data_IF_092158495042
#
_entry.id   IF_092158495042
#
_cell.length_a   1.000
_cell.length_b   1.000
_cell.length_c   1.000
_cell.angle_alpha   90.00
_cell.angle_beta   90.00
_cell.angle_gamma   90.00
#
_symmetry.space_group_name_H-M   'P 1'
#
loop_
_entity.id
_entity.type
_entity.pdbx_description
1 polymer ?
#
# COMPACT_ATOMS: atom_id res chain seq x y z
N UNK A 1 13.50 58.51 -20.04
CA UNK A 1 13.49 57.50 -20.15
C UNK A 1 13.81 56.44 -19.38
N UNK A 2 12.79 55.23 -19.64
CA UNK A 2 13.10 53.82 -19.02
C UNK A 2 14.41 53.27 -17.62
N UNK A 3 13.75 52.90 -16.75
CA UNK A 3 13.71 51.72 -16.37
C UNK A 3 12.54 51.51 -15.63
N UNK A 4 11.38 50.44 -15.33
CA UNK A 4 11.47 48.82 -15.63
C UNK A 4 12.16 48.26 -13.87
N UNK A 5 10.93 48.25 -13.37
CA UNK A 5 10.09 47.06 -12.69
C UNK A 5 11.46 46.29 -12.24
N UNK A 6 12.13 46.32 -10.83
CA UNK A 6 12.38 45.03 -10.46
C UNK A 6 11.66 44.11 -9.92
N UNK A 7 10.56 43.22 -10.48
CA UNK A 7 9.84 41.92 -9.72
C UNK A 7 10.79 41.42 -9.29
N UNK A 8 10.92 41.68 -8.20
CA UNK A 8 11.51 40.47 -7.30
C UNK A 8 11.30 38.92 -7.08
N UNK A 9 11.75 38.16 -8.30
CA UNK A 9 12.12 36.75 -7.87
C UNK A 9 11.22 36.14 -6.99
N UNK A 10 10.39 36.13 -7.39
CA UNK A 10 9.42 34.50 -6.94
C UNK A 10 9.94 33.50 -5.85
N UNK A 11 9.72 33.64 -4.53
CA UNK A 11 10.20 33.23 -3.57
C UNK A 11 9.98 31.48 -3.30
N UNK A 12 10.69 30.70 -4.57
CA UNK A 12 10.44 29.52 -4.78
C UNK A 12 10.54 29.19 -3.08
N UNK A 13 10.62 28.42 -2.40
CA UNK A 13 10.37 27.77 -1.37
C UNK A 13 9.19 26.64 -1.26
N UNK A 14 9.42 25.76 -2.55
CA UNK A 14 9.17 24.77 -2.16
C UNK A 14 9.60 23.89 -1.40
N UNK A 15 9.06 24.17 -0.05
CA UNK A 15 8.82 23.13 1.20
C UNK A 15 8.24 22.23 1.08
N UNK A 16 7.75 21.84 -0.05
CA UNK A 16 7.17 19.94 0.08
C UNK A 16 7.50 19.02 0.74
N UNK A 17 8.00 19.22 2.06
CA UNK A 17 8.23 17.57 2.51
C UNK A 17 6.58 17.17 2.77
N UNK A 18 6.53 16.27 1.97
CA UNK A 18 5.53 15.39 1.31
C UNK A 18 6.25 14.12 1.93
N UNK A 19 6.13 13.71 3.25
CA UNK A 19 6.30 12.33 4.19
C UNK A 19 5.15 12.01 4.33
N UNK A 20 4.16 11.15 3.58
CA UNK A 20 3.22 10.48 3.75
C UNK A 20 3.18 10.11 4.75
N UNK A 21 1.90 10.21 6.19
CA UNK A 21 2.39 9.60 7.49
C UNK A 21 2.24 8.20 7.31
N UNK A 22 2.61 7.17 7.91
CA UNK A 22 2.94 6.13 8.34
C UNK A 22 1.52 5.88 8.27
N UNK A 23 0.94 6.05 9.84
CA UNK A 23 -0.51 5.84 9.25
C UNK A 23 -1.44 6.26 8.23
N UNK A 24 -0.85 7.14 7.69
CA UNK A 24 -1.88 7.28 5.75
C UNK A 24 -1.46 5.90 5.33
N UNK A 25 -0.58 5.50 5.43
CA UNK A 25 0.27 4.08 4.70
C UNK A 25 -0.65 3.18 4.91
N UNK A 26 -0.73 3.08 6.11
CA UNK A 26 -1.21 1.49 6.86
C UNK A 26 -2.74 1.27 6.80
N UNK A 27 -3.37 2.81 6.45
CA UNK A 27 -4.93 3.22 5.75
C UNK A 27 -4.88 2.50 4.14
N UNK A 28 -3.98 3.02 3.86
CA UNK A 28 -4.26 2.35 1.88
C UNK A 28 -3.74 1.06 1.95
N UNK A 29 -2.80 0.43 2.91
CA UNK A 29 -2.50 -1.31 2.31
C UNK A 29 -3.37 -1.96 3.14
N UNK A 30 -4.75 -1.11 4.26
CA UNK A 30 -5.79 -1.91 4.96
C UNK A 30 -6.53 -1.63 4.00
N UNK A 31 -6.87 -1.08 2.86
CA UNK A 31 -7.77 -0.23 2.22
C UNK A 31 -7.69 -1.90 0.66
N UNK A 32 -6.07 -1.57 0.30
CA UNK A 32 -5.98 -2.25 -0.86
C UNK A 32 -5.94 -4.06 -0.22
N UNK A 33 -5.94 -4.28 0.67
CA UNK A 33 -6.16 -5.98 1.36
C UNK A 33 -7.68 -5.98 1.48
N UNK A 34 -8.53 -4.92 1.99
CA UNK A 34 -9.65 -4.97 1.89
C UNK A 34 -10.28 -5.73 0.10
N UNK A 35 -9.84 -4.93 -0.64
CA UNK A 35 -10.11 -5.29 -2.04
C UNK A 35 -9.55 -6.17 -2.27
N UNK A 36 -8.48 -7.47 -2.08
CA UNK A 36 -8.01 -8.45 -2.25
C UNK A 36 -9.54 -9.40 -1.90
N UNK A 37 -10.01 -9.19 -0.39
CA UNK A 37 -10.81 -10.04 0.03
C UNK A 37 -12.13 -10.07 -0.49
N UNK A 38 -12.31 -9.27 -0.99
CA UNK A 38 -13.53 -9.00 -1.79
C UNK A 38 -13.84 -9.52 -2.89
N UNK A 39 -12.29 -9.61 -3.65
CA UNK A 39 -12.56 -10.30 -4.70
C UNK A 39 -12.51 -11.54 -4.75
N UNK A 40 -13.52 -12.24 -5.75
CA UNK A 40 -13.88 -13.87 -5.35
C UNK A 40 -11.96 -14.94 -5.90
N UNK A 41 -11.58 -14.01 -7.04
CA UNK A 41 -10.04 -14.44 -7.34
C UNK A 41 -9.19 -15.21 -6.14
N UNK A 42 -9.05 -14.24 -5.09
CA UNK A 42 -8.40 -14.47 -4.10
C UNK A 42 -8.60 -16.13 -3.32
N UNK A 43 -9.19 -16.51 -3.83
CA UNK A 43 -9.68 -17.96 -3.25
C UNK A 43 -10.67 -17.61 -1.75
N UNK A 44 -10.68 -18.85 -0.87
CA UNK A 44 -11.67 -18.72 0.46
C UNK A 44 -11.12 -17.87 1.48
N UNK A 45 -10.07 -17.43 1.60
CA UNK A 45 -9.21 -17.54 2.83
C UNK A 45 -9.19 -16.03 2.65
N UNK A 46 -8.93 -15.11 3.95
CA UNK A 46 -8.46 -13.80 3.99
C UNK A 46 -7.03 -13.35 4.33
N UNK A 47 -7.11 -12.59 3.64
CA UNK A 47 -5.50 -11.97 3.60
C UNK A 47 -5.14 -10.44 4.28
N UNK A 48 -3.80 -10.59 5.32
CA UNK A 48 -3.44 -9.75 6.38
C UNK A 48 -3.05 -8.69 5.35
N UNK A 49 -2.56 -7.77 5.70
CA UNK A 49 -1.40 -6.47 5.79
C UNK A 49 0.11 -8.07 6.31
N UNK A 50 0.61 -8.13 5.84
CA UNK A 50 2.55 -8.49 6.21
C UNK A 50 3.29 -7.18 6.40
N UNK A 51 3.13 -6.66 5.00
CA UNK A 51 4.18 -5.47 5.03
C UNK A 51 4.09 -4.43 3.99
N UNK A 52 4.55 -3.56 3.61
CA UNK A 52 5.00 -2.86 2.53
C UNK A 52 6.39 -1.81 2.00
N UNK A 53 6.59 -1.55 1.18
CA UNK A 53 7.84 -1.33 0.77
C UNK A 53 8.24 -0.12 -0.55
N UNK A 54 9.26 0.23 -1.26
CA UNK A 54 9.51 1.08 -2.22
C UNK A 54 8.21 2.16 -2.33
N UNK A 55 7.88 2.72 -1.26
CA UNK A 55 6.65 3.91 -1.44
C UNK A 55 7.73 5.16 -1.64
N UNK A 56 7.01 5.43 -3.25
CA UNK A 56 7.39 6.41 -3.74
C UNK A 56 6.03 7.96 -4.25
N UNK A 57 6.00 8.89 -3.77
CA UNK A 57 5.20 10.08 -3.64
C UNK A 57 5.34 10.94 -4.71
N UNK A 58 4.49 11.19 -5.10
CA UNK A 58 4.79 12.66 -5.67
C UNK A 58 3.01 13.76 -5.70
N UNK A 59 3.29 14.53 -6.47
CA UNK A 59 2.06 15.55 -6.42
C UNK A 59 0.56 15.07 -6.67
N UNK A 60 0.53 14.10 -7.20
CA UNK A 60 -1.05 13.39 -7.96
C UNK A 60 -0.83 11.98 -7.23
N UNK A 61 -0.03 11.29 -7.06
CA UNK A 61 -0.26 9.88 -6.95
C UNK A 61 0.95 9.27 -5.43
N UNK A 62 0.38 8.25 -4.58
CA UNK A 62 1.24 7.46 -3.72
C UNK A 62 1.25 5.99 -4.44
N UNK A 63 2.76 5.41 -4.44
CA UNK A 63 2.60 4.15 -4.99
C UNK A 63 3.83 3.13 -4.08
N UNK A 64 3.48 2.20 -3.47
CA UNK A 64 4.22 1.36 -2.84
C UNK A 64 3.70 -0.41 -3.33
N UNK A 65 5.08 -1.02 -3.13
CA UNK A 65 4.73 -3.00 -2.90
C UNK A 65 4.27 -3.14 -1.73
N UNK A 66 2.95 -3.75 -1.78
CA UNK A 66 2.55 -4.74 -0.73
C UNK A 66 2.45 -5.95 -0.61
N UNK A 67 2.56 -6.54 0.68
CA UNK A 67 2.72 -7.75 0.58
C UNK A 67 1.63 -8.45 1.31
N UNK A 68 0.31 -8.54 0.89
CA UNK A 68 -0.71 -9.64 1.73
C UNK A 68 0.02 -11.14 2.16
N UNK A 69 -0.31 -11.88 3.29
CA UNK A 69 -0.11 -12.85 3.80
C UNK A 69 -1.60 -13.46 3.83
N UNK A 70 -1.54 -14.87 3.68
CA UNK A 70 -2.92 -15.80 3.55
C UNK A 70 -3.13 -16.08 4.77
N UNK A 71 -4.30 -16.14 5.79
CA UNK A 71 -4.27 -16.01 7.33
C UNK A 71 -5.54 -17.53 7.29
N UNK A 72 -5.17 -17.95 8.36
CA UNK A 72 -6.02 -18.92 8.72
C UNK A 72 -7.61 -19.05 8.36
N UNK A 73 -8.15 -17.85 8.71
CA UNK A 73 -9.58 -17.63 8.66
C UNK A 73 -10.55 -17.42 7.16
N UNK A 74 -11.58 -18.06 6.85
CA UNK A 74 -12.05 -17.66 5.81
C UNK A 74 -13.21 -16.42 5.59
N UNK A 75 -13.47 -15.72 4.26
CA UNK A 75 -13.52 -14.66 3.98
C UNK A 75 -15.52 -14.77 4.34
N UNK A 76 -16.10 -15.64 5.04
CA UNK A 76 -16.65 -15.56 5.97
C UNK A 76 -16.96 -15.01 7.52
N UNK A 77 -15.94 -15.24 7.96
CA UNK A 77 -15.52 -14.97 9.37
C UNK A 77 -15.65 -13.91 9.61
N UNK A 78 -16.91 -13.65 10.65
CA UNK A 78 -17.38 -12.04 11.27
C UNK A 78 -16.25 -11.36 12.23
N UNK A 79 -15.48 -12.36 12.82
CA UNK A 79 -14.31 -11.97 13.87
C UNK A 79 -12.57 -12.37 13.68
N UNK A 80 -12.13 -11.59 13.39
CA UNK A 80 -11.10 -11.32 12.52
C UNK A 80 -9.71 -11.91 13.63
N UNK A 81 -10.00 -11.31 14.89
CA UNK A 81 -9.10 -11.40 15.57
C UNK A 81 -8.30 -12.56 15.94
N UNK A 82 -8.66 -13.87 15.83
CA UNK A 82 -7.97 -15.15 16.30
C UNK A 82 -7.46 -15.76 14.46
N UNK A 83 -7.35 -14.78 13.64
CA UNK A 83 -6.65 -14.98 12.19
C UNK A 83 -5.17 -15.04 12.18
N UNK A 84 -4.38 -16.23 12.12
CA UNK A 84 -3.55 -16.05 12.49
C UNK A 84 -3.03 -16.33 11.13
N UNK A 85 -1.42 -16.57 11.00
CA UNK A 85 -0.40 -16.78 10.12
C UNK A 85 0.22 -17.46 10.29
N UNK A 86 0.96 -17.80 9.71
CA UNK A 86 1.75 -18.99 10.03
C UNK A 86 3.43 -18.98 8.59
N UNK A 87 4.70 -19.00 8.85
CA UNK A 87 5.94 -18.84 8.02
C UNK A 87 5.81 -19.31 6.90
N UNK A 88 4.40 -20.51 6.42
CA UNK A 88 4.59 -21.44 5.56
C UNK A 88 3.35 -20.68 4.72
N UNK A 89 2.60 -19.68 5.01
CA UNK A 89 1.36 -19.10 4.72
C UNK A 89 1.76 -18.51 3.44
N UNK A 90 0.83 -19.18 2.40
CA UNK A 90 0.98 -18.03 1.05
C UNK A 90 0.96 -16.37 1.15
N UNK A 91 1.89 -16.18 -0.01
CA UNK A 91 1.77 -14.31 -0.25
C UNK A 91 1.14 -13.72 -1.43
N UNK A 92 0.58 -12.22 -1.60
CA UNK A 92 0.06 -11.78 -2.51
C UNK A 92 0.99 -10.73 -2.23
N UNK A 93 1.75 -10.15 -3.68
CA UNK A 93 2.56 -9.27 -3.85
C UNK A 93 1.99 -8.57 -4.93
N UNK A 94 1.48 -7.02 -4.83
CA UNK A 94 0.71 -6.30 -5.23
C UNK A 94 1.46 -4.98 -5.54
N UNK A 95 1.03 -3.88 -6.27
CA UNK A 95 1.74 -2.46 -6.45
C UNK A 95 0.50 -2.10 -6.24
N UNK A 96 0.44 -1.08 -5.17
CA UNK A 96 -0.78 -0.65 -4.42
C UNK A 96 -0.31 1.27 -5.37
N UNK A 97 -1.69 1.41 -6.07
CA UNK A 97 -1.54 3.00 -6.55
C UNK A 97 -2.62 3.66 -5.60
N UNK A 98 -2.29 4.98 -5.17
CA UNK A 98 -2.92 5.66 -4.36
C UNK A 98 -3.26 7.19 -5.14
N UNK A 99 -4.30 7.58 -5.30
CA UNK A 99 -4.16 8.72 -6.57
C UNK A 99 -5.20 9.76 -5.68
N UNK A 100 -4.21 11.03 -5.69
CA UNK A 100 -5.20 12.05 -4.81
C UNK A 100 -6.16 12.51 -5.38
N UNK A 101 -7.37 12.76 -5.39
CA UNK A 101 -8.18 13.41 -5.89
C UNK A 101 -8.07 15.20 -5.72
N UNK A 102 -8.71 16.12 -6.04
CA UNK A 102 -8.67 17.73 -5.83
C UNK A 102 -9.16 17.83 -5.02
N UNK A 103 -10.43 16.67 -4.40
CA UNK A 103 -11.00 17.29 -2.85
C UNK A 103 -10.81 16.66 -1.77
N UNK A 104 -9.16 16.85 -1.70
CA UNK A 104 -8.47 15.83 -0.38
C UNK A 104 -8.69 14.43 -0.17
N UNK A 105 -9.52 13.72 -1.15
CA UNK A 105 -9.99 12.17 -0.70
C UNK A 105 -9.03 11.26 -1.87
N UNK A 106 -8.97 10.33 -0.90
CA UNK A 106 -7.56 9.65 -1.84
C UNK A 106 -8.71 7.98 -2.60
N UNK A 107 -8.37 7.21 -4.05
CA UNK A 107 -8.72 6.62 -4.59
C UNK A 107 -7.36 5.61 -4.04
N UNK A 108 -7.74 4.43 -4.20
CA UNK A 108 -6.80 3.23 -3.46
C UNK A 108 -7.06 2.00 -4.67
N UNK A 109 -6.36 1.79 -5.38
CA UNK A 109 -6.28 0.29 -5.95
C UNK A 109 -4.75 -0.40 -6.29
N UNK A 110 -4.99 -1.53 -5.83
CA UNK A 110 -4.10 -2.57 -6.26
C UNK A 110 -3.76 -3.45 -7.67
N UNK A 111 -3.10 -4.02 -7.98
CA UNK A 111 -2.38 -5.05 -9.32
C UNK A 111 -1.65 -5.64 -8.63
N UNK A 112 -1.63 -6.88 -9.35
CA UNK A 112 -1.15 -8.30 -8.99
C UNK A 112 -1.74 -9.32 -8.89
N UNK A 113 -1.18 -10.37 -8.98
CA UNK A 113 -1.45 -11.74 -9.08
C UNK A 113 -2.50 -11.99 -7.51
N UNK A 114 -4.28 -12.00 -8.25
CA UNK A 114 -4.96 -13.00 -7.38
C UNK A 114 -4.81 -14.59 -6.46
N UNK A 115 -4.27 -15.32 -7.40
CA UNK A 115 -4.43 -16.86 -6.98
C UNK A 115 -2.76 -17.03 -6.54
N UNK A 116 -2.99 -17.11 -5.29
CA UNK A 116 -1.19 -17.51 -4.48
C UNK A 116 -0.35 -18.62 -4.99
N UNK A 117 0.95 -18.05 -5.21
CA UNK A 117 2.11 -19.31 -5.83
C UNK A 117 1.87 -20.18 -4.26
N UNK A 118 1.85 -21.33 -3.93
CA UNK A 118 2.10 -21.77 -2.42
C UNK A 118 3.49 -21.96 -2.50
N UNK A 119 4.99 -21.45 -3.34
CA UNK A 119 6.08 -21.10 -3.29
C UNK A 119 6.66 -20.33 -2.69
N UNK A 120 5.91 -19.00 -2.65
CA UNK A 120 5.39 -18.30 -1.99
C UNK A 120 5.20 -17.72 -0.87
N UNK A 121 5.96 -17.99 0.18
CA UNK A 121 5.50 -18.02 1.72
C UNK A 121 6.19 -16.52 2.57
N UNK A 122 5.60 -16.62 3.77
CA UNK A 122 6.88 -15.78 4.10
C UNK A 122 7.93 -15.98 4.51
N UNK A 123 8.46 -16.94 4.93
CA UNK A 123 9.54 -17.37 4.49
C UNK A 123 10.45 -17.22 3.28
N UNK A 124 9.68 -16.99 2.41
CA UNK A 124 10.70 -17.09 1.13
C UNK A 124 11.10 -15.21 0.95
N UNK A 125 10.67 -14.48 1.79
CA UNK A 125 10.26 -13.22 2.02
C UNK A 125 12.15 -12.36 2.04
N UNK A 126 12.90 -12.33 1.51
CA UNK A 126 13.97 -11.70 2.11
C UNK A 126 13.16 -10.37 3.25
N UNK A 127 13.24 -10.81 4.17
CA UNK A 127 13.08 -10.38 5.60
C UNK A 127 14.48 -9.79 5.76
N UNK A 128 14.62 -8.85 5.95
CA UNK A 128 16.12 -8.01 6.27
C UNK A 128 15.90 -8.33 7.61
N UNK A 129 17.37 -9.17 7.80
CA UNK A 129 17.50 -8.83 9.15
C UNK A 129 17.97 -7.66 9.38
N UNK A 130 17.23 -7.11 11.03
CA UNK A 130 16.99 -5.80 11.77
C UNK A 130 18.25 -6.29 12.35
N UNK A 131 19.48 -6.12 12.17
CA UNK A 131 20.51 -6.44 13.41
C UNK A 131 20.55 -4.89 14.15
#
# INVERSE_FOLDING_TARGET
MVALLKLSVLLFCLASVSAVEKALLDKFAQAAVNGINKDEDSGSKLFAVLGYSNVKETAKEITFDLVAVQTSCSKETKDTSDCETDIDSPILKHQVVVTKKPNGVYSVASTGPMVPDPKETIDTLPLGDEE
#
